data_IF_253357369608
#
_entry.id   IF_253357369608
#
_cell.length_a   1.000
_cell.length_b   1.000
_cell.length_c   1.000
_cell.angle_alpha   90.00
_cell.angle_beta   90.00
_cell.angle_gamma   90.00
#
_symmetry.space_group_name_H-M   'P 1'
#
loop_
_entity.id
_entity.type
_entity.pdbx_description
1 polymer ?
#
# COMPACT_ATOMS: atom_id res chain seq x y z
N UNK A 1 -6.40 -18.65 -13.89
CA UNK A 1 -4.93 -18.07 -13.51
C UNK A 1 -5.11 -16.58 -12.40
N UNK A 2 -5.57 -16.61 -11.65
CA UNK A 2 -6.15 -15.66 -10.34
C UNK A 2 -4.46 -15.69 -9.26
N UNK A 3 -3.72 -15.61 -9.51
CA UNK A 3 -2.27 -15.87 -8.48
C UNK A 3 -2.55 -15.47 -7.13
N UNK A 4 -2.74 -16.51 -6.37
CA UNK A 4 -2.81 -16.23 -4.35
C UNK A 4 -1.39 -16.14 -4.40
N UNK A 5 -0.50 -15.81 -5.22
CA UNK A 5 0.99 -15.45 -4.85
C UNK A 5 1.48 -13.78 -4.66
N UNK A 6 2.01 -13.97 -3.46
CA UNK A 6 2.58 -12.44 -2.79
C UNK A 6 1.71 -11.40 -2.26
N UNK A 7 1.43 -10.76 -1.94
CA UNK A 7 0.99 -9.93 -1.20
C UNK A 7 2.07 -8.72 -2.18
N UNK A 8 0.65 -8.24 -2.44
CA UNK A 8 1.52 -6.85 -3.80
C UNK A 8 1.95 -5.94 -2.81
N UNK A 9 3.18 -5.50 -2.34
CA UNK A 9 3.45 -4.44 -1.66
C UNK A 9 4.10 -3.35 -2.98
N UNK A 10 3.85 -2.15 -2.24
CA UNK A 10 4.30 -1.01 -3.11
C UNK A 10 5.02 -0.24 -2.04
N UNK A 11 6.36 0.17 -2.37
CA UNK A 11 7.54 1.07 -1.29
C UNK A 11 7.08 2.00 -1.91
N UNK A 12 6.94 3.44 -0.88
CA UNK A 12 6.52 4.63 -1.51
C UNK A 12 7.01 5.50 -0.68
N UNK A 13 8.98 6.09 -0.50
CA UNK A 13 9.79 6.53 0.68
C UNK A 13 9.95 5.06 1.06
N UNK A 14 9.79 5.54 2.41
CA UNK A 14 10.30 4.21 3.71
C UNK A 14 9.25 3.77 4.32
N UNK A 15 8.02 3.99 3.37
CA UNK A 15 6.62 3.45 3.82
C UNK A 15 6.56 2.02 2.70
N UNK A 16 5.79 1.23 3.39
CA UNK A 16 5.40 -0.27 2.30
C UNK A 16 3.80 0.06 2.50
N UNK A 17 2.86 -0.49 1.17
CA UNK A 17 1.92 -0.08 1.60
C UNK A 17 1.36 -1.60 0.63
N UNK A 18 0.77 -2.47 1.07
CA UNK A 18 -0.22 -3.23 0.47
C UNK A 18 -1.75 -3.58 0.07
N UNK A 19 -1.82 -4.09 -0.76
CA UNK A 19 -2.93 -4.27 -2.05
C UNK A 19 -4.18 -4.64 -1.44
N UNK A 20 -4.94 -3.62 -1.07
CA UNK A 20 -6.51 -4.36 -0.37
C UNK A 20 -7.64 -4.58 -1.24
N UNK A 21 -7.72 -3.68 -2.34
CA UNK A 21 -8.64 -3.71 -3.39
C UNK A 21 -8.20 -3.43 -4.82
N UNK A 22 -8.79 -4.14 -5.50
CA UNK A 22 -8.59 -3.70 -6.99
C UNK A 22 -9.99 -3.97 -7.41
N UNK A 23 -9.97 -2.77 -8.24
CA UNK A 23 -11.69 -2.59 -9.33
C UNK A 23 -11.15 -1.84 -10.85
N UNK A 24 -11.15 -3.22 -11.59
CA UNK A 24 -10.86 -2.81 -13.12
C UNK A 24 -9.37 -2.72 -12.92
N UNK A 25 -9.01 -1.67 -13.39
CA UNK A 25 -7.35 -1.17 -13.56
C UNK A 25 -6.78 -0.58 -12.44
N UNK A 26 -7.98 -0.07 -11.32
CA UNK A 26 -7.42 1.06 -9.82
C UNK A 26 -7.60 -0.08 -9.13
N UNK A 27 -6.08 0.56 -8.26
CA UNK A 27 -5.95 -0.18 -7.14
C UNK A 27 -6.19 0.64 -5.94
N UNK A 28 -6.54 0.10 -4.72
CA UNK A 28 -6.13 0.72 -3.26
C UNK A 28 -5.13 0.02 -2.63
N UNK A 29 -3.97 1.22 -1.73
CA UNK A 29 -3.03 0.53 -1.00
C UNK A 29 -3.65 1.30 0.20
N UNK A 30 -3.03 0.52 1.15
CA UNK A 30 -3.17 0.75 2.52
C UNK A 30 -2.06 0.49 3.13
N UNK A 31 -1.17 1.75 4.44
CA UNK A 31 0.36 1.08 4.92
C UNK A 31 0.00 -0.24 5.15
N UNK A 32 1.39 -1.09 4.87
CA UNK A 32 1.18 -2.39 5.96
C UNK A 32 1.16 -2.37 7.44
N UNK A 33 1.10 -1.07 8.09
CA UNK A 33 1.36 -0.90 9.33
C UNK A 33 0.12 -0.80 9.95
N UNK A 34 -1.31 -0.52 8.43
CA UNK A 34 -2.75 0.00 8.75
C UNK A 34 -3.15 -1.11 9.71
N UNK A 35 -3.00 -2.20 9.88
CA UNK A 35 -4.20 -3.15 10.83
C UNK A 35 -2.89 -3.01 12.00
N UNK A 36 -1.98 -2.86 12.23
CA UNK A 36 -1.04 -2.94 13.52
C UNK A 36 -1.42 -1.71 14.22
N UNK A 37 -1.09 -0.58 13.41
CA UNK A 37 -1.01 0.76 14.19
C UNK A 37 -2.24 1.92 13.69
N UNK A 38 -3.07 1.11 13.44
CA UNK A 38 -4.16 2.37 12.63
C UNK A 38 -4.26 3.51 11.65
N UNK A 39 -2.92 3.25 10.87
CA UNK A 39 -2.37 3.81 10.16
C UNK A 39 -3.43 4.51 9.20
N UNK A 40 -3.37 6.03 8.86
CA UNK A 40 -4.04 6.19 7.66
C UNK A 40 -3.68 6.42 6.44
N UNK A 41 -2.51 6.21 6.22
CA UNK A 41 -1.75 6.73 4.70
C UNK A 41 -2.87 5.60 3.92
N UNK A 42 -2.84 6.18 2.67
CA UNK A 42 -3.76 5.63 1.60
C UNK A 42 -3.07 6.02 -0.12
N UNK A 43 -2.73 4.59 -1.05
CA UNK A 43 -2.60 5.26 -1.86
C UNK A 43 -3.11 4.58 -3.08
N UNK A 44 -3.68 4.98 -4.65
CA UNK A 44 -4.24 4.64 -5.43
C UNK A 44 -3.65 4.54 -6.38
N UNK A 45 -3.57 3.95 -7.19
CA UNK A 45 -3.05 3.30 -8.61
C UNK A 45 -4.13 3.17 -9.18
N UNK A 46 -3.64 3.62 -11.01
CA UNK A 46 -4.65 3.33 -12.19
C UNK A 46 -3.70 2.87 -12.99
N UNK A 47 -3.45 1.68 -13.54
CA UNK A 47 -3.04 0.42 -14.77
C UNK A 47 -1.33 0.65 -14.20
N UNK A 48 -1.12 0.72 -12.91
CA UNK A 48 0.49 0.65 -12.19
C UNK A 48 0.59 2.57 -11.77
N UNK A 49 -0.37 3.22 -12.54
CA UNK A 49 0.73 4.16 -12.22
C UNK A 49 -0.26 5.17 -11.01
N UNK A 50 0.64 6.07 -9.87
CA UNK A 50 0.34 6.37 -9.14
C UNK A 50 -0.92 7.88 -9.30
N UNK A 51 -2.05 8.09 -8.69
CA UNK A 51 -2.76 9.00 -8.78
C UNK A 51 -3.23 9.35 -8.27
N UNK A 52 -3.03 9.18 -7.26
CA UNK A 52 -3.35 9.55 -5.32
C UNK A 52 -2.33 8.75 -4.81
N UNK A 53 -1.53 10.13 -3.50
CA UNK A 53 -1.05 9.03 -2.01
C UNK A 53 -1.51 10.14 -1.04
N UNK A 54 -1.98 9.52 -0.01
CA UNK A 54 -2.31 10.30 1.30
C UNK A 54 -1.23 9.50 2.39
N UNK A 55 0.00 10.09 2.20
CA UNK A 55 1.32 9.79 2.92
C UNK A 55 1.49 10.27 4.04
N UNK A 56 0.52 10.22 4.99
CA UNK A 56 0.51 10.76 6.34
C UNK A 56 0.04 9.43 6.90
N UNK A 57 1.56 9.48 7.75
CA UNK A 57 1.68 7.98 8.78
C UNK A 57 1.79 8.69 10.25
N UNK A 58 1.26 8.19 11.24
CA UNK A 58 0.94 8.01 12.62
C UNK A 58 2.01 7.26 13.36
N UNK A 59 2.94 6.67 12.56
CA UNK A 59 3.95 5.74 12.98
C UNK A 59 5.35 6.20 12.66
N UNK A 60 6.72 5.63 13.03
CA UNK A 60 7.46 5.72 12.60
C UNK A 60 7.51 4.75 11.12
N UNK A 61 8.66 4.95 10.38
CA UNK A 61 8.75 4.10 9.01
C UNK A 61 9.67 2.92 9.26
N UNK A 62 8.84 1.10 9.43
CA UNK A 62 8.84 0.11 9.72
C UNK A 62 10.30 -0.03 9.41
N UNK A 63 11.43 -0.59 9.52
CA UNK A 63 12.72 -0.82 9.12
C UNK A 63 12.37 -2.63 8.92
N UNK A 64 11.28 -2.70 7.88
CA UNK A 64 11.30 -3.91 7.00
C UNK A 64 11.83 -3.91 5.88
N UNK A 65 13.28 -3.83 6.01
CA UNK A 65 14.22 -4.32 4.34
C UNK A 65 14.12 -5.85 5.07
N UNK A 66 13.75 -6.39 4.19
CA UNK A 66 14.53 -8.26 3.84
C UNK A 66 13.48 -8.00 2.14
#
# INVERSE_FOLDING_TARGET
MLSRDGESLMKLGDFTFTREMCTGDRSCWYCYTHNNHGCPARVYTDRDKLVFAKNFHNHPPTEFFV
#
